data_IF_599335643622
#
_entry.id   IF_599335643622
#
_cell.length_a   1.000
_cell.length_b   1.000
_cell.length_c   1.000
_cell.angle_alpha   90.00
_cell.angle_beta   90.00
_cell.angle_gamma   90.00
#
_symmetry.space_group_name_H-M   'P 1'
#
loop_
_entity.id
_entity.type
_entity.pdbx_description
1 polymer ?
#
# COMPACT_ATOMS: atom_id res chain seq x y z
N UNK A 1 39.64 -35.11 -61.73
CA UNK A 1 38.53 -35.38 -61.80
C UNK A 1 37.27 -34.94 -61.21
N UNK A 2 36.90 -33.76 -62.45
CA UNK A 2 35.91 -33.14 -61.33
C UNK A 2 34.38 -33.26 -61.44
N UNK A 3 33.40 -32.89 -60.60
CA UNK A 3 31.90 -33.60 -60.57
C UNK A 3 31.59 -32.65 -61.45
N UNK A 4 30.13 -32.62 -62.11
CA UNK A 4 29.24 -32.23 -62.25
C UNK A 4 28.33 -30.76 -62.11
N UNK A 5 28.12 -30.25 -62.96
CA UNK A 5 27.55 -28.51 -62.90
C UNK A 5 26.01 -29.24 -62.77
N UNK A 6 25.45 -28.82 -61.57
CA UNK A 6 23.99 -29.18 -61.77
C UNK A 6 23.33 -27.41 -61.53
N UNK A 7 22.29 -26.91 -62.05
CA UNK A 7 21.47 -26.35 -62.66
C UNK A 7 20.71 -25.34 -61.37
N UNK A 8 21.43 -24.15 -61.50
CA UNK A 8 20.49 -22.92 -61.31
C UNK A 8 18.77 -23.05 -61.46
N UNK A 9 17.83 -23.03 -60.32
CA UNK A 9 16.66 -22.41 -60.82
C UNK A 9 16.53 -21.28 -60.34
N UNK A 10 15.69 -20.81 -61.97
CA UNK A 10 15.24 -19.51 -61.63
C UNK A 10 14.00 -19.27 -61.03
N UNK A 11 14.03 -18.08 -60.39
CA UNK A 11 12.68 -17.36 -59.12
C UNK A 11 11.73 -17.02 -60.08
N UNK A 12 10.51 -17.46 -60.06
CA UNK A 12 9.50 -16.71 -60.92
C UNK A 12 9.48 -14.86 -60.33
N UNK A 13 9.43 -13.98 -61.64
CA UNK A 13 9.21 -12.21 -61.65
C UNK A 13 7.90 -12.11 -61.02
N UNK A 14 8.06 -11.54 -59.89
CA UNK A 14 7.31 -10.62 -58.95
C UNK A 14 6.25 -9.72 -60.52
N UNK A 15 4.86 -9.89 -60.66
CA UNK A 15 3.97 -8.78 -61.27
C UNK A 15 4.00 -7.73 -59.97
N UNK A 16 4.21 -6.30 -60.42
CA UNK A 16 3.32 -5.94 -59.81
C UNK A 16 1.82 -5.23 -59.56
N UNK A 17 1.33 -5.50 -58.56
CA UNK A 17 -0.59 -5.23 -58.14
C UNK A 17 -0.12 -3.65 -57.75
N UNK A 18 -0.65 -2.99 -58.60
CA UNK A 18 -1.86 -2.26 -59.19
C UNK A 18 -2.23 -0.87 -57.80
N UNK A 19 -1.46 0.34 -57.82
CA UNK A 19 -1.62 1.20 -56.96
C UNK A 19 -2.94 1.84 -56.69
N UNK A 20 -3.84 1.29 -55.98
CA UNK A 20 -5.09 1.49 -55.99
C UNK A 20 -4.63 2.64 -54.60
N UNK A 21 -4.59 3.71 -55.06
CA UNK A 21 -4.64 5.29 -54.36
C UNK A 21 -6.70 5.71 -53.82
N UNK A 22 -6.44 4.99 -52.28
CA UNK A 22 -7.30 5.10 -51.48
C UNK A 22 -7.13 6.66 -51.18
N UNK A 23 -8.00 7.35 -51.55
CA UNK A 23 -8.38 9.24 -51.00
C UNK A 23 -9.04 8.15 -49.56
N UNK A 24 -7.96 8.58 -49.02
CA UNK A 24 -8.40 8.17 -46.99
C UNK A 24 -8.79 10.17 -46.89
N UNK A 25 -10.23 10.48 -46.75
CA UNK A 25 -11.00 11.62 -46.51
C UNK A 25 -10.08 11.60 -44.97
N UNK A 26 -9.70 13.05 -44.78
CA UNK A 26 -9.48 13.20 -43.13
C UNK A 26 -10.29 13.81 -42.39
N UNK A 27 -10.52 13.37 -41.26
CA UNK A 27 -11.03 14.43 -40.30
C UNK A 27 -12.39 14.82 -40.32
N UNK A 28 -12.85 13.25 -39.91
CA UNK A 28 -14.03 13.44 -38.53
C UNK A 28 -13.63 12.60 -37.34
N UNK A 29 -12.31 12.99 -36.33
CA UNK A 29 -11.97 12.33 -35.74
C UNK A 29 -12.31 13.26 -34.53
N UNK A 30 -13.30 13.73 -34.13
CA UNK A 30 -13.83 14.08 -32.67
C UNK A 30 -15.35 14.05 -32.53
N UNK A 31 -15.60 13.05 -31.48
CA UNK A 31 -17.27 12.77 -31.31
C UNK A 31 -18.25 11.85 -31.59
N UNK A 32 -17.19 10.48 -31.55
CA UNK A 32 -18.23 9.26 -31.53
C UNK A 32 -17.41 8.36 -30.25
N UNK A 33 -17.23 8.85 -28.96
CA UNK A 33 -17.70 8.40 -28.06
C UNK A 33 -18.76 7.17 -27.84
N UNK A 34 -18.72 5.79 -28.11
CA UNK A 34 -20.14 4.85 -28.36
C UNK A 34 -20.16 4.88 -26.64
N UNK A 35 -21.44 4.91 -26.82
CA UNK A 35 -21.97 4.68 -25.52
C UNK A 35 -21.50 3.25 -24.60
N UNK A 36 -20.98 2.63 -25.41
CA UNK A 36 -20.68 1.07 -24.92
C UNK A 36 -19.12 0.74 -23.87
N UNK A 37 -18.63 2.96 -23.52
CA UNK A 37 -17.86 2.75 -22.18
C UNK A 37 -19.13 2.90 -21.12
N UNK A 38 -19.94 2.86 -20.79
CA UNK A 38 -21.29 2.27 -19.49
C UNK A 38 -21.65 1.39 -19.30
N UNK A 39 -21.49 0.45 -19.97
CA UNK A 39 -21.65 -1.08 -20.08
C UNK A 39 -20.80 -1.78 -20.43
N UNK A 40 -19.74 -2.26 -20.15
CA UNK A 40 -18.78 -2.92 -20.65
C UNK A 40 -18.96 -4.82 -19.85
N UNK A 41 -19.70 -4.68 -18.73
CA UNK A 41 -20.37 -6.26 -17.78
C UNK A 41 -21.15 -6.83 -18.84
N UNK A 42 -22.23 -5.79 -20.15
CA UNK A 42 -23.13 -6.66 -21.07
C UNK A 42 -22.18 -7.07 -22.13
N UNK A 43 -20.92 -6.82 -22.60
CA UNK A 43 -20.23 -6.87 -23.57
C UNK A 43 -18.77 -7.67 -23.32
N UNK A 44 -18.70 -8.19 -22.22
CA UNK A 44 -17.74 -8.80 -21.60
C UNK A 44 -17.91 -10.15 -21.02
N UNK A 45 -17.78 -11.09 -22.02
CA UNK A 45 -17.88 -12.79 -20.96
C UNK A 45 -17.09 -12.38 -19.71
N UNK A 46 -18.45 -13.43 -19.08
CA UNK A 46 -17.63 -13.30 -17.09
C UNK A 46 -16.25 -14.03 -17.74
N UNK A 47 -15.29 -13.67 -16.69
CA UNK A 47 -14.42 -14.15 -16.21
C UNK A 47 -14.43 -15.82 -15.99
N UNK A 48 -15.78 -16.11 -15.00
CA UNK A 48 -16.36 -17.14 -14.75
C UNK A 48 -17.91 -17.34 -15.11
N UNK A 49 -18.33 -18.34 -15.95
CA UNK A 49 -19.50 -19.02 -16.17
C UNK A 49 -20.50 -19.05 -15.45
N UNK A 50 -19.96 -19.55 -14.47
CA UNK A 50 -21.11 -19.93 -13.25
C UNK A 50 -20.76 -18.94 -12.18
N UNK A 51 -20.47 -17.57 -12.09
CA UNK A 51 -20.93 -15.89 -11.79
C UNK A 51 -22.06 -15.70 -12.09
N UNK A 52 -22.70 -15.59 -10.65
CA UNK A 52 -23.89 -14.92 -11.13
C UNK A 52 -24.17 -13.13 -11.22
N UNK A 53 -24.98 -12.94 -12.32
CA UNK A 53 -25.11 -11.82 -12.84
C UNK A 53 -25.13 -10.71 -11.99
N UNK A 54 -25.60 -10.93 -11.12
CA UNK A 54 -25.90 -9.61 -10.05
C UNK A 54 -25.04 -9.16 -9.09
N UNK A 55 -23.74 -10.19 -8.90
CA UNK A 55 -22.54 -10.06 -8.47
C UNK A 55 -21.37 -9.25 -9.57
N UNK A 56 -21.73 -9.37 -10.22
CA UNK A 56 -20.81 -8.67 -12.19
C UNK A 56 -21.55 -7.40 -11.78
N UNK A 57 -22.79 -7.21 -11.87
CA UNK A 57 -23.19 -5.82 -11.85
C UNK A 57 -22.73 -4.98 -10.76
N UNK A 58 -22.71 -5.84 -9.69
CA UNK A 58 -22.47 -4.93 -8.06
C UNK A 58 -21.20 -4.15 -8.18
N UNK A 59 -20.01 -5.51 -8.43
CA UNK A 59 -18.77 -4.72 -8.45
C UNK A 59 -18.56 -4.26 -9.30
N UNK A 60 -18.87 -4.22 -10.74
CA UNK A 60 -18.78 -3.23 -12.25
C UNK A 60 -19.35 -1.73 -11.63
N UNK A 61 -20.59 -1.78 -11.04
CA UNK A 61 -21.05 -0.74 -10.37
C UNK A 61 -20.30 0.20 -8.99
N UNK A 62 -20.00 -0.83 -8.46
CA UNK A 62 -18.59 -0.14 -7.08
C UNK A 62 -17.15 -0.13 -7.96
N UNK A 63 -16.76 -0.33 -8.63
CA UNK A 63 -15.37 0.09 -9.48
C UNK A 63 -15.48 1.06 -10.27
N UNK A 64 -16.76 1.75 -10.84
CA UNK A 64 -17.26 2.74 -11.46
C UNK A 64 -17.62 3.67 -9.90
N UNK A 65 -18.17 3.62 -9.51
CA UNK A 65 -17.98 4.90 -7.92
C UNK A 65 -16.56 5.00 -7.29
N UNK A 66 -15.60 4.08 -7.43
CA UNK A 66 -15.00 4.06 -6.97
C UNK A 66 -13.59 4.90 -7.64
N UNK A 67 -13.68 4.36 -8.95
CA UNK A 67 -13.08 5.43 -9.87
C UNK A 67 -13.65 7.04 -9.72
N UNK A 68 -14.94 7.14 -10.11
CA UNK A 68 -15.27 8.26 -10.09
C UNK A 68 -15.00 9.77 -8.60
N UNK A 69 -15.87 9.01 -7.67
CA UNK A 69 -15.01 9.29 -6.59
C UNK A 69 -14.46 9.52 -5.69
N UNK A 70 -13.17 8.02 -6.09
CA UNK A 70 -11.62 7.74 -5.29
C UNK A 70 -10.94 8.38 -6.16
N UNK A 71 -10.69 8.37 -7.32
CA UNK A 71 -9.96 8.83 -8.29
C UNK A 71 -9.88 10.40 -8.98
N UNK A 72 -10.86 10.51 -9.85
CA UNK A 72 -10.97 11.31 -10.75
C UNK A 72 -11.58 13.00 -9.93
N UNK A 73 -12.24 12.61 -8.90
CA UNK A 73 -12.71 13.79 -7.97
C UNK A 73 -11.67 14.35 -7.20
N UNK A 74 -11.20 13.36 -6.35
CA UNK A 74 -9.95 13.71 -5.65
C UNK A 74 -8.95 14.36 -6.44
N UNK A 75 -8.48 13.97 -7.68
CA UNK A 75 -7.43 14.63 -8.54
C UNK A 75 -7.67 15.66 -9.24
N UNK A 76 -8.97 16.36 -8.85
CA UNK A 76 -9.17 17.32 -9.65
C UNK A 76 -9.63 18.35 -8.22
N UNK A 77 -9.94 18.33 -7.38
CA UNK A 77 -9.49 19.08 -6.20
C UNK A 77 -8.09 18.90 -5.80
N UNK A 78 -7.43 17.80 -5.95
CA UNK A 78 -5.53 18.46 -5.39
C UNK A 78 -5.22 19.29 -6.76
N UNK A 79 -5.49 19.35 -7.94
CA UNK A 79 -4.79 19.91 -8.71
C UNK A 79 -5.40 21.08 -8.98
N UNK A 80 -6.89 21.87 -8.16
CA UNK A 80 -7.23 22.99 -7.64
C UNK A 80 -6.79 23.47 -6.72
N UNK A 81 -6.51 22.64 -5.91
CA UNK A 81 -6.02 22.99 -4.48
C UNK A 81 -4.09 23.63 -5.18
N UNK A 82 -3.48 22.76 -5.66
CA UNK A 82 -2.22 23.16 -6.33
C UNK A 82 -2.34 24.63 -7.31
N UNK A 83 -3.04 24.74 -8.23
CA UNK A 83 -3.56 25.93 -9.13
C UNK A 83 -3.92 27.05 -8.20
N UNK A 84 -4.78 27.43 -6.53
CA UNK A 84 -4.94 27.99 -6.20
C UNK A 84 -4.17 28.19 -5.07
N UNK A 85 -3.05 27.69 -5.09
CA UNK A 85 -1.59 28.17 -3.93
C UNK A 85 -0.62 28.73 -4.74
N UNK A 86 -0.65 28.44 -6.56
CA UNK A 86 0.34 29.16 -7.16
C UNK A 86 0.37 30.79 -7.05
N UNK A 87 1.19 31.83 -6.62
CA UNK A 87 0.33 32.92 -6.06
C UNK A 87 0.49 33.95 -7.74
N UNK A 88 -0.58 34.73 -7.34
CA UNK A 88 -0.72 35.94 -8.24
C UNK A 88 0.14 36.83 -7.96
N UNK A 89 0.75 36.89 -6.64
CA UNK A 89 1.31 38.35 -5.63
C UNK A 89 1.80 37.40 -4.67
N UNK A 90 3.07 37.95 -4.18
CA UNK A 90 3.52 37.02 -2.92
C UNK A 90 2.98 36.94 -1.58
N UNK A 91 1.41 38.14 -1.40
CA UNK A 91 0.58 37.97 -0.23
C UNK A 91 -0.44 37.65 -0.63
N UNK A 92 -0.46 36.76 -1.64
CA UNK A 92 -1.84 36.26 -2.51
C UNK A 92 -2.20 34.74 -1.96
N UNK A 93 -1.90 34.61 -1.27
CA UNK A 93 -1.47 32.67 -0.87
C UNK A 93 -3.02 32.36 -0.02
N UNK A 94 -3.97 31.60 -0.59
CA UNK A 94 -5.11 30.89 -0.45
C UNK A 94 -5.06 30.15 0.87
N UNK A 95 -5.52 30.38 2.02
CA UNK A 95 -5.40 29.89 3.56
C UNK A 95 -6.18 28.20 3.01
N UNK A 96 -7.61 28.59 2.41
CA UNK A 96 -8.55 27.53 2.11
C UNK A 96 -7.58 26.43 0.91
N UNK A 97 -6.83 26.80 0.41
CA UNK A 97 -6.20 25.85 -0.90
C UNK A 97 -5.46 25.07 0.00
N UNK A 98 -4.34 25.16 1.07
CA UNK A 98 -3.36 25.04 1.59
C UNK A 98 -4.19 23.91 2.77
N UNK A 99 -5.08 24.39 3.59
CA UNK A 99 -6.02 23.08 4.07
C UNK A 99 -6.89 22.12 3.05
N UNK A 100 -7.14 22.30 2.22
CA UNK A 100 -7.56 21.35 1.04
C UNK A 100 -6.33 20.56 0.27
N UNK A 101 -5.42 21.21 0.13
CA UNK A 101 -4.04 20.31 -0.31
C UNK A 101 -3.29 19.56 0.71
N UNK A 102 -3.42 19.84 2.29
CA UNK A 102 -3.32 18.71 3.18
C UNK A 102 -4.28 17.55 3.25
N UNK A 103 -5.42 18.16 3.28
CA UNK A 103 -6.28 17.04 3.85
C UNK A 103 -6.34 16.04 2.08
N UNK A 104 -5.82 16.89 1.16
CA UNK A 104 -5.92 15.72 -0.38
C UNK A 104 -4.66 15.06 -0.58
N UNK A 105 -3.39 15.69 0.13
CA UNK A 105 -2.47 14.78 0.53
C UNK A 105 -2.32 13.46 1.68
N UNK A 106 -3.12 13.77 2.42
CA UNK A 106 -3.43 12.91 3.70
C UNK A 106 -4.30 11.80 2.92
N UNK A 107 -5.41 11.93 2.03
CA UNK A 107 -6.01 11.40 1.15
C UNK A 107 -5.62 10.87 0.77
N UNK A 108 -4.63 11.15 -0.46
CA UNK A 108 -4.07 10.25 -1.47
C UNK A 108 -2.77 8.94 -0.90
N UNK A 109 -2.47 9.73 0.40
CA UNK A 109 -1.32 8.40 1.32
C UNK A 109 -2.57 7.18 1.73
N UNK A 110 -3.77 7.46 2.18
CA UNK A 110 -4.50 6.72 2.19
C UNK A 110 -5.22 5.92 1.26
N UNK A 111 -5.61 6.75 0.29
CA UNK A 111 -6.12 6.05 -0.91
C UNK A 111 -5.32 5.23 -1.58
N UNK A 112 -3.58 5.31 -1.96
CA UNK A 112 -3.11 4.60 -2.37
C UNK A 112 -3.08 3.40 -2.54
N UNK A 113 -3.58 2.54 -1.81
CA UNK A 113 -3.56 1.16 -1.20
C UNK A 113 -4.70 0.90 -2.21
N UNK A 114 -5.75 1.30 -2.84
CA UNK A 114 -6.75 0.90 -4.07
C UNK A 114 -5.32 0.77 -5.62
N UNK A 115 -4.63 1.21 -5.28
CA UNK A 115 -3.98 1.07 -6.78
C UNK A 115 -2.73 -0.06 -6.65
N UNK A 116 -2.44 -0.76 -5.77
CA UNK A 116 -2.02 -1.49 -4.92
C UNK A 116 -3.47 -3.20 -5.31
N UNK A 117 -4.05 -3.00 -4.78
CA UNK A 117 -5.45 -3.49 -4.71
C UNK A 117 -5.84 -4.43 -6.65
N UNK A 118 -5.32 -2.70 -7.49
CA UNK A 118 -5.39 -2.85 -8.81
C UNK A 118 -4.54 -4.00 -8.91
N UNK A 119 -3.25 -3.33 -8.50
CA UNK A 119 -1.85 -4.00 -9.24
C UNK A 119 -2.49 -5.83 -8.39
N UNK A 120 -2.31 -6.15 -7.09
CA UNK A 120 -2.62 -7.43 -6.70
C UNK A 120 -3.92 -8.22 -7.62
N UNK A 121 -4.91 -7.38 -7.65
CA UNK A 121 -6.11 -8.09 -8.83
C UNK A 121 -5.51 -8.49 -10.20
N UNK A 122 -4.80 -7.60 -10.64
CA UNK A 122 -4.48 -7.90 -12.16
C UNK A 122 -3.66 -9.27 -11.84
N UNK A 123 -2.53 -9.94 -11.05
CA UNK A 123 -2.37 -10.69 -10.82
C UNK A 123 -2.84 -12.11 -10.31
N UNK A 124 -4.37 -11.41 -9.97
CA UNK A 124 -4.80 -12.45 -9.29
C UNK A 124 -4.43 -12.95 -7.79
N UNK A 125 -3.63 -12.14 -6.91
CA UNK A 125 -3.31 -11.87 -5.64
C UNK A 125 -4.58 -12.11 -4.65
N UNK A 126 -4.65 -12.88 -4.36
CA UNK A 126 -5.68 -13.22 -3.02
C UNK A 126 -5.61 -11.94 -1.27
N UNK A 127 -4.02 -11.54 -2.03
CA UNK A 127 -3.75 -10.23 -1.08
C UNK A 127 -5.11 -9.01 -1.55
N UNK A 128 -5.00 -8.83 -2.30
CA UNK A 128 -5.75 -7.95 -3.40
C UNK A 128 -7.43 -7.89 -2.28
N UNK A 129 -7.74 -8.80 -2.38
CA UNK A 129 -9.39 -9.08 -1.57
C UNK A 129 -9.11 -8.10 -0.40
N UNK A 130 -8.13 -8.35 0.49
CA UNK A 130 -7.76 -7.97 2.10
C UNK A 130 -7.83 -6.02 2.08
N UNK A 131 -6.85 -5.60 0.92
CA UNK A 131 -6.32 -4.25 0.58
C UNK A 131 -7.76 -3.60 -0.08
N UNK A 132 -8.12 -4.24 -0.91
CA UNK A 132 -9.58 -3.58 -1.11
C UNK A 132 -10.40 -3.19 0.35
N UNK A 133 -10.56 -3.90 1.26
CA UNK A 133 -11.34 -3.60 1.99
C UNK A 133 -11.08 -2.67 3.04
N UNK A 134 -9.84 -2.75 2.84
CA UNK A 134 -8.72 -1.59 3.99
C UNK A 134 -8.38 -0.35 3.61
N UNK A 135 -8.37 -0.45 2.35
CA UNK A 135 -8.37 0.67 1.21
C UNK A 135 -9.45 1.84 1.63
N UNK A 136 -10.82 0.80 1.55
CA UNK A 136 -12.01 1.78 1.48
C UNK A 136 -12.24 2.58 2.72
N UNK A 137 -11.75 1.67 3.84
CA UNK A 137 -11.72 1.81 5.68
C UNK A 137 -10.54 2.75 5.97
N UNK A 138 -9.90 2.91 5.18
CA UNK A 138 -8.64 3.75 5.36
C UNK A 138 -8.93 5.46 4.99
N UNK A 139 -9.65 5.09 3.31
CA UNK A 139 -10.40 6.19 2.90
C UNK A 139 -11.06 7.01 4.07
N UNK A 140 -12.27 6.44 4.49
CA UNK A 140 -13.54 7.03 5.49
C UNK A 140 -12.16 7.41 6.64
N UNK A 141 -11.45 6.61 7.10
CA UNK A 141 -10.63 7.66 8.21
C UNK A 141 -9.95 8.33 7.84
N UNK A 142 -9.20 8.81 6.69
CA UNK A 142 -8.44 9.86 6.28
C UNK A 142 -9.45 11.26 5.89
N UNK A 143 -10.33 10.96 5.57
CA UNK A 143 -11.41 12.26 5.50
C UNK A 143 -11.73 12.94 6.95
N UNK A 144 -11.68 12.14 7.96
CA UNK A 144 -12.11 12.78 9.01
C UNK A 144 -11.19 12.85 10.24
N UNK A 145 -10.41 12.01 9.83
CA UNK A 145 -9.16 12.00 11.04
C UNK A 145 -9.18 13.53 11.63
N UNK A 146 -8.21 14.44 10.65
CA UNK A 146 -7.88 15.80 11.13
C UNK A 146 -8.57 16.84 11.56
N UNK A 147 -8.83 17.34 12.91
CA UNK A 147 -9.67 17.70 13.52
C UNK A 147 -9.53 19.49 13.41
N UNK A 148 -8.05 20.17 13.51
CA UNK A 148 -8.15 21.33 12.99
C UNK A 148 -8.33 21.63 11.82
N UNK A 149 -7.89 20.65 10.52
CA UNK A 149 -7.93 21.39 9.00
C UNK A 149 -9.44 21.12 8.79
N UNK A 150 -10.18 20.09 9.63
CA UNK A 150 -11.99 20.32 9.78
C UNK A 150 -12.73 21.10 10.09
N UNK A 151 -12.58 21.80 11.34
CA UNK A 151 -12.40 23.36 11.70
C UNK A 151 -12.09 24.66 10.71
N UNK A 152 -11.19 24.41 10.45
CA UNK A 152 -10.91 25.28 9.26
C UNK A 152 -11.39 25.46 8.02
N UNK A 153 -12.12 23.98 7.78
CA UNK A 153 -12.91 23.79 6.54
C UNK A 153 -14.16 24.32 6.65
N UNK A 154 -14.93 24.12 8.01
CA UNK A 154 -16.14 24.40 8.35
C UNK A 154 -16.27 25.88 8.42
N UNK A 155 -15.60 26.68 9.00
CA UNK A 155 -15.53 28.49 9.13
C UNK A 155 -15.32 28.81 7.56
N UNK A 156 -14.96 28.25 6.45
CA UNK A 156 -14.09 28.67 5.12
C UNK A 156 -14.96 28.58 4.07
N UNK A 157 -15.68 29.76 4.03
CA UNK A 157 -16.85 29.87 2.27
C UNK A 157 -16.22 29.98 1.52
N UNK A 158 -14.87 29.33 0.79
CA UNK A 158 -14.05 29.69 -0.50
C UNK A 158 -14.83 28.61 -1.75
N UNK A 159 -14.96 28.93 -2.97
CA UNK A 159 -15.34 27.77 -3.64
C UNK A 159 -14.80 26.31 -3.70
N UNK A 160 -13.40 26.49 -2.93
CA UNK A 160 -12.69 24.90 -2.88
C UNK A 160 -13.10 24.61 -1.92
N UNK A 161 -13.52 24.85 -0.63
CA UNK A 161 -13.80 23.86 0.59
C UNK A 161 -15.13 23.56 0.00
N UNK A 162 -15.99 24.43 -0.40
CA UNK A 162 -17.54 24.38 -0.67
C UNK A 162 -17.28 22.84 -1.70
N UNK A 163 -16.71 22.87 -2.85
CA UNK A 163 -16.67 21.43 -3.61
C UNK A 163 -15.89 19.98 -2.63
N UNK A 164 -14.42 20.64 -1.96
CA UNK A 164 -14.38 19.45 -1.17
C UNK A 164 -15.67 19.16 -0.46
N UNK A 165 -16.29 19.70 0.67
CA UNK A 165 -17.19 19.23 1.54
C UNK A 165 -18.59 18.76 0.72
N UNK A 166 -19.07 19.23 -0.58
CA UNK A 166 -19.70 18.30 -1.05
C UNK A 166 -19.39 17.14 -2.04
N UNK A 167 -18.21 16.97 -1.95
CA UNK A 167 -17.43 15.38 -2.47
C UNK A 167 -17.30 14.51 -1.18
N UNK A 168 -16.95 15.03 0.02
CA UNK A 168 -16.12 14.32 1.03
C UNK A 168 -17.31 13.32 1.76
N UNK A 169 -18.56 13.74 1.91
CA UNK A 169 -19.57 12.89 2.11
C UNK A 169 -20.25 11.95 1.67
N UNK A 170 -20.57 12.12 -0.11
CA UNK A 170 -20.67 11.25 -0.95
C UNK A 170 -19.52 10.41 -0.76
N UNK A 171 -18.29 10.63 -1.19
CA UNK A 171 -17.57 9.52 -1.08
C UNK A 171 -17.14 8.94 0.37
N UNK A 172 -17.69 9.35 1.64
CA UNK A 172 -17.73 9.11 3.10
C UNK A 172 -18.75 7.65 2.86
N UNK A 173 -19.60 7.78 2.66
CA UNK A 173 -20.58 6.80 1.88
C UNK A 173 -20.40 5.98 1.31
N UNK A 174 -19.79 6.23 0.22
CA UNK A 174 -19.61 5.28 -1.10
C UNK A 174 -18.62 3.95 -0.15
N UNK A 175 -18.02 4.76 0.24
CA UNK A 175 -16.46 3.79 0.93
C UNK A 175 -16.91 2.96 2.14
N UNK A 176 -17.96 3.60 2.82
CA UNK A 176 -18.01 2.86 3.80
C UNK A 176 -19.01 1.81 3.25
N UNK A 177 -20.19 2.02 2.47
CA UNK A 177 -21.47 1.15 1.95
C UNK A 177 -20.22 0.36 1.07
N UNK A 178 -18.88 0.69 0.24
CA UNK A 178 -17.94 -0.78 -0.88
C UNK A 178 -17.59 -1.53 0.98
N UNK A 179 -17.01 -1.00 2.33
CA UNK A 179 -16.70 -2.09 3.45
C UNK A 179 -18.06 -2.81 3.44
N UNK A 180 -18.69 -2.69 3.71
CA UNK A 180 -20.30 -3.06 3.80
C UNK A 180 -20.20 -4.43 2.56
N UNK A 181 -20.48 -4.03 1.58
CA UNK A 181 -20.81 -4.92 0.05
C UNK A 181 -19.07 -5.66 0.04
N UNK A 182 -17.74 -5.35 0.74
CA UNK A 182 -16.83 -6.18 0.68
C UNK A 182 -16.59 -7.63 1.86
N UNK A 183 -17.14 -7.06 2.66
CA UNK A 183 -17.33 -7.78 3.94
C UNK A 183 -17.03 -9.47 3.27
N UNK A 184 -18.66 -9.44 3.09
CA UNK A 184 -18.91 -11.51 2.28
C UNK A 184 -18.00 -11.68 1.71
N UNK A 185 -17.57 -10.84 0.89
CA UNK A 185 -16.46 -11.59 -0.12
C UNK A 185 -14.70 -11.47 0.64
N UNK A 186 -14.37 -11.52 1.97
CA UNK A 186 -13.36 -11.97 2.72
C UNK A 186 -13.11 -13.22 2.56
N UNK A 187 -13.85 -14.26 2.06
CA UNK A 187 -13.67 -15.42 2.34
C UNK A 187 -12.80 -15.70 0.61
N UNK A 188 -12.66 -14.95 0.09
CA UNK A 188 -11.80 -14.95 -1.29
C UNK A 188 -10.40 -15.41 -1.15
N UNK A 189 -10.19 -14.26 0.55
CA UNK A 189 -8.58 -14.51 0.78
C UNK A 189 -8.43 -16.01 0.96
N UNK A 190 -9.16 -16.77 1.03
CA UNK A 190 -8.19 -18.29 1.43
C UNK A 190 -8.85 -19.22 -0.27
N UNK A 191 -9.51 -18.50 -1.08
CA UNK A 191 -9.52 -19.52 -2.12
C UNK A 191 -8.11 -19.52 -2.96
N UNK A 192 -8.20 -21.19 -3.56
CA UNK A 192 -7.47 -21.81 -4.10
C UNK A 192 -7.33 -21.24 -6.04
N UNK A 193 -7.94 -20.58 -6.69
CA UNK A 193 -7.98 -19.29 -7.43
C UNK A 193 -9.13 -18.50 -7.74
N UNK A 194 -8.71 -17.52 -7.40
CA UNK A 194 -10.05 -16.16 -7.42
C UNK A 194 -10.89 -16.66 -8.59
N UNK A 195 -10.05 -16.74 -9.95
CA UNK A 195 -10.62 -17.05 -11.60
C UNK A 195 -11.46 -18.00 -11.06
N UNK A 196 -10.72 -19.16 -10.89
CA UNK A 196 -11.86 -20.02 -10.62
C UNK A 196 -13.53 -20.19 -9.70
N UNK A 197 -13.12 -19.55 -8.95
CA UNK A 197 -14.18 -19.28 -7.92
C UNK A 197 -15.48 -18.65 -8.56
N UNK A 198 -16.66 -19.26 -8.55
CA UNK A 198 -17.69 -18.10 -9.59
C UNK A 198 -18.16 -16.86 -8.56
N UNK A 199 -17.72 -16.92 -6.93
CA UNK A 199 -18.25 -15.72 -6.21
C UNK A 199 -16.90 -15.09 -5.78
N UNK A 200 -15.52 -15.09 -6.41
CA UNK A 200 -14.74 -14.00 -6.45
C UNK A 200 -14.16 -13.46 -7.73
N UNK A 201 -14.60 -14.41 -8.86
CA UNK A 201 -13.83 -14.38 -10.12
C UNK A 201 -14.18 -12.70 -11.01
N UNK A 202 -15.40 -12.30 -10.14
CA UNK A 202 -16.00 -10.85 -10.74
C UNK A 202 -15.21 -9.94 -10.18
N UNK A 203 -14.77 -10.04 -8.80
CA UNK A 203 -14.05 -8.79 -8.47
C UNK A 203 -12.75 -8.20 -9.01
N UNK A 204 -12.17 -9.59 -10.10
CA UNK A 204 -10.80 -9.10 -10.87
C UNK A 204 -11.30 -8.75 -12.01
N UNK A 205 -12.54 -8.73 -12.65
CA UNK A 205 -12.86 -8.50 -13.96
C UNK A 205 -12.29 -6.74 -14.13
N UNK A 206 -13.62 -5.85 -13.39
CA UNK A 206 -12.72 -4.52 -13.62
C UNK A 206 -11.36 -3.99 -13.97
N UNK A 207 -11.31 -4.46 -12.59
CA UNK A 207 -9.54 -4.06 -12.48
C UNK A 207 -8.58 -4.69 -13.74
N UNK A 208 -8.71 -5.62 -14.23
CA UNK A 208 -8.24 -6.45 -15.41
C UNK A 208 -8.92 -5.33 -17.25
N UNK A 209 -10.01 -5.52 -17.28
CA UNK A 209 -10.46 -4.68 -18.08
C UNK A 209 -9.52 -3.45 -17.95
N UNK A 210 -9.27 -2.77 -17.11
CA UNK A 210 -8.81 -1.27 -16.94
C UNK A 210 -7.61 -1.29 -17.09
N UNK A 211 -6.90 -2.44 -16.75
CA UNK A 211 -5.39 -2.57 -16.98
C UNK A 211 -5.18 -3.03 -18.86
N UNK A 212 -5.91 -3.93 -19.30
CA UNK A 212 -6.29 -3.75 -20.75
C UNK A 212 -6.12 -2.89 -21.45
N UNK A 213 -6.88 -1.46 -20.69
CA UNK A 213 -7.12 -0.41 -21.70
C UNK A 213 -5.76 0.45 -21.89
N UNK A 214 -4.64 0.07 -21.19
CA UNK A 214 -3.32 0.79 -20.97
C UNK A 214 -2.18 0.03 -21.28
N UNK A 215 -2.34 -1.26 -21.67
CA UNK A 215 -1.48 -2.21 -22.49
C UNK A 215 -0.88 -3.16 -21.27
N UNK A 216 -1.63 -2.64 -19.84
CA UNK A 216 -0.49 -3.84 -18.76
C UNK A 216 -1.26 -5.37 -18.83
N UNK A 217 -0.54 -5.66 -18.22
CA UNK A 217 -0.72 -7.51 -18.39
C UNK A 217 -0.19 -7.94 -16.71
N UNK A 218 -0.80 -9.05 -16.54
CA UNK A 218 -0.26 -10.04 -15.30
C UNK A 218 0.97 -10.30 -15.83
N UNK A 219 2.11 -10.08 -14.56
CA UNK A 219 3.79 -10.49 -15.02
C UNK A 219 4.09 -10.31 -13.77
N UNK A 220 5.61 -10.97 -13.52
CA UNK A 220 6.16 -11.45 -12.24
C UNK A 220 6.92 -10.04 -11.95
N UNK A 221 7.34 -9.03 -12.74
CA UNK A 221 7.44 -8.00 -12.62
C UNK A 221 6.62 -6.61 -11.86
N UNK A 222 5.41 -6.30 -12.39
CA UNK A 222 4.13 -5.99 -11.56
C UNK A 222 3.83 -7.15 -10.03
N UNK A 223 4.33 -8.10 -10.30
CA UNK A 223 4.04 -8.48 -9.17
C UNK A 223 5.06 -8.24 -8.09
N UNK A 224 6.17 -8.13 -8.19
CA UNK A 224 7.32 -7.91 -7.37
C UNK A 224 6.94 -5.99 -7.03
N UNK A 225 6.53 -5.36 -7.75
CA UNK A 225 6.30 -4.05 -7.60
C UNK A 225 5.17 -3.92 -6.32
N UNK A 226 4.21 -4.85 -6.96
CA UNK A 226 2.89 -4.69 -6.34
C UNK A 226 3.42 -5.24 -4.58
N UNK A 227 3.64 -6.34 -4.48
CA UNK A 227 4.42 -6.75 -2.92
C UNK A 227 5.52 -5.96 -2.59
N UNK A 228 6.33 -5.19 -3.22
CA UNK A 228 7.46 -3.86 -2.39
C UNK A 228 6.36 -2.85 -2.01
N UNK A 229 5.72 -2.43 -2.89
CA UNK A 229 4.47 -1.67 -2.63
C UNK A 229 3.79 -1.70 -1.58
N UNK A 230 3.29 -3.13 -1.11
CA UNK A 230 2.55 -3.76 0.32
C UNK A 230 3.25 -2.97 1.24
N UNK A 231 4.65 -3.97 1.61
CA UNK A 231 5.60 -3.44 2.20
C UNK A 231 5.89 -2.27 2.91
N UNK A 232 5.86 -1.83 1.49
CA UNK A 232 6.58 0.29 2.20
C UNK A 232 5.44 0.90 2.26
N UNK A 233 3.59 0.55 1.78
CA UNK A 233 3.10 0.89 2.75
C UNK A 233 2.42 0.78 4.25
N UNK A 234 2.67 -0.41 4.69
CA UNK A 234 2.82 -1.14 5.58
C UNK A 234 3.68 -0.77 6.59
N UNK A 235 4.97 -0.73 6.03
CA UNK A 235 5.94 0.49 6.90
C UNK A 235 5.74 1.90 7.13
N UNK A 236 5.33 2.41 6.26
CA UNK A 236 4.92 3.93 6.74
C UNK A 236 3.19 3.87 7.74
N UNK A 237 2.27 2.79 7.49
CA UNK A 237 1.16 2.89 8.26
C UNK A 237 1.79 2.69 9.13
N UNK A 238 2.68 1.87 9.42
CA UNK A 238 3.00 1.25 10.98
C UNK A 238 3.99 2.25 11.82
N UNK A 239 4.20 3.39 10.95
CA UNK A 239 5.44 4.48 11.24
C UNK A 239 4.31 5.60 11.82
N UNK A 240 3.18 5.46 11.08
CA UNK A 240 1.99 6.65 11.17
C UNK A 240 1.75 5.82 12.45
N UNK A 241 1.00 4.88 13.03
CA UNK A 241 0.34 4.53 13.89
C UNK A 241 1.07 4.58 14.98
N UNK A 242 2.55 4.20 15.12
CA UNK A 242 2.78 4.27 16.50
C UNK A 242 4.00 5.31 16.49
N UNK A 243 4.77 6.11 15.98
CA UNK A 243 5.05 7.28 16.27
C UNK A 243 4.69 8.37 15.51
N UNK A 244 3.99 8.72 14.97
CA UNK A 244 3.45 9.86 14.54
C UNK A 244 1.71 10.28 15.16
N UNK A 245 1.08 9.44 15.08
CA UNK A 245 -0.06 9.67 15.58
C UNK A 245 -0.21 9.68 17.41
N UNK A 246 0.63 9.27 18.33
CA UNK A 246 0.90 9.62 18.96
C UNK A 246 1.57 11.11 19.58
N UNK A 247 2.30 11.14 18.85
CA UNK A 247 3.06 12.87 18.81
C UNK A 247 1.95 13.71 18.35
N UNK A 248 1.50 13.71 17.06
CA UNK A 248 0.92 14.79 16.42
C UNK A 248 -1.24 14.80 17.00
N UNK A 249 -1.60 13.69 17.02
CA UNK A 249 -3.08 13.60 17.75
C UNK A 249 -3.50 13.46 16.36
N UNK A 250 -4.73 14.60 16.52
CA UNK A 250 -5.48 14.73 15.61
C UNK A 250 -5.84 15.82 14.68
N UNK A 251 -4.32 16.70 14.80
CA UNK A 251 -3.75 18.06 14.17
C UNK A 251 -2.73 17.98 12.63
N UNK A 252 -3.61 18.14 11.77
CA UNK A 252 -2.90 18.20 10.55
C UNK A 252 -2.16 19.32 10.12
N UNK A 253 -1.50 20.23 11.12
CA UNK A 253 -0.65 21.57 10.89
C UNK A 253 -0.02 21.02 11.98
N UNK A 254 0.50 20.48 13.19
CA UNK A 254 1.35 19.68 14.06
C UNK A 254 2.82 19.89 13.08
N UNK A 255 3.65 20.52 13.93
CA UNK A 255 5.25 20.09 13.71
C UNK A 255 5.51 18.81 13.18
N UNK A 256 6.22 17.95 12.18
CA UNK A 256 6.88 16.68 12.27
C UNK A 256 7.74 16.41 12.57
N UNK A 257 8.69 15.47 12.94
CA UNK A 257 9.87 14.76 13.04
C UNK A 257 10.41 14.93 11.68
N UNK A 258 11.89 15.39 11.38
CA UNK A 258 12.22 15.70 10.35
C UNK A 258 12.40 14.46 8.96
N UNK A 259 12.50 13.23 9.81
CA UNK A 259 11.97 12.42 8.39
C UNK A 259 10.95 12.62 7.44
N UNK A 260 9.68 13.26 8.17
CA UNK A 260 8.79 13.75 7.26
C UNK A 260 8.69 14.44 6.10
N UNK A 261 10.38 15.32 6.05
CA UNK A 261 10.70 16.32 4.82
C UNK A 261 10.54 15.13 3.42
N UNK A 262 10.72 13.69 3.64
CA UNK A 262 10.76 12.76 2.65
C UNK A 262 9.12 12.58 1.95
N UNK A 263 8.13 12.94 3.09
CA UNK A 263 6.83 12.88 2.09
C UNK A 263 6.24 13.65 1.32
N UNK A 264 4.83 13.33 0.73
CA UNK A 264 4.22 14.63 -0.26
C UNK A 264 4.24 15.96 0.44
N UNK A 265 3.86 15.89 1.90
CA UNK A 265 3.90 17.26 2.37
C UNK A 265 5.14 17.89 2.55
N UNK A 266 6.19 17.25 2.96
CA UNK A 266 7.25 18.00 2.95
C UNK A 266 7.98 18.13 1.20
N UNK A 267 7.66 17.39 0.24
CA UNK A 267 7.53 18.34 -0.71
C UNK A 267 6.82 19.10 -0.75
N UNK A 268 5.64 19.06 -0.95
CA UNK A 268 4.62 20.78 -1.04
C UNK A 268 5.56 21.85 -0.36
N UNK A 269 6.30 21.30 1.24
CA UNK A 269 6.52 22.68 1.42
C UNK A 269 8.27 23.00 0.93
N UNK A 270 8.87 22.30 0.30
CA UNK A 270 10.06 22.40 0.03
C UNK A 270 9.56 23.03 -1.37
N UNK A 271 8.61 23.29 -2.17
CA UNK A 271 7.86 23.52 -3.36
C UNK A 271 7.21 24.83 -2.98
N UNK A 272 7.26 25.30 -1.67
CA UNK A 272 6.47 26.37 -1.05
C UNK A 272 4.98 26.45 -1.31
N UNK A 273 4.28 25.26 -1.14
CA UNK A 273 3.48 25.22 -1.40
C UNK A 273 2.32 25.07 -0.07
N UNK A 274 3.02 24.90 0.81
CA UNK A 274 2.64 24.93 2.34
C UNK A 274 3.35 25.61 3.54
N UNK A 275 2.69 26.64 3.78
CA UNK A 275 3.72 27.71 4.68
C UNK A 275 3.89 27.03 5.89
N UNK A 276 5.08 27.80 6.19
CA UNK A 276 5.81 26.96 7.57
C UNK A 276 5.14 27.75 9.00
N UNK A 277 3.75 28.17 9.13
CA UNK A 277 2.97 28.73 10.09
C UNK A 277 2.56 27.41 10.79
N UNK A 278 2.93 26.49 10.56
CA UNK A 278 2.64 25.46 12.01
C UNK A 278 2.68 26.29 13.39
N UNK A 279 1.51 26.11 13.84
CA UNK A 279 1.22 26.66 14.82
C UNK A 279 2.45 26.68 16.02
N UNK A 280 3.19 27.69 15.82
CA UNK A 280 4.25 28.00 16.93
C UNK A 280 4.15 26.78 18.19
N UNK A 281 4.47 25.95 18.18
CA UNK A 281 4.01 24.54 19.24
C UNK A 281 3.70 25.52 20.81
N UNK A 282 2.26 25.21 20.55
CA UNK A 282 1.59 25.79 21.96
C UNK A 282 2.42 24.98 22.68
N UNK A 283 3.14 25.64 23.98
CA UNK A 283 3.94 25.26 24.37
C UNK A 283 3.13 23.56 25.49
N UNK A 284 4.16 22.67 24.30
CA UNK A 284 3.73 21.43 24.74
C UNK A 284 3.23 21.49 26.00
N UNK A 285 2.29 20.65 26.30
CA UNK A 285 1.24 21.15 27.85
C UNK A 285 2.05 20.78 28.95
N UNK A 286 2.59 21.68 29.12
CA UNK A 286 4.02 21.08 30.08
C UNK A 286 3.90 19.63 30.19
N UNK A 287 4.66 19.24 29.52
CA UNK A 287 4.31 17.33 29.55
C UNK A 287 5.86 17.51 30.66
N UNK A 288 5.56 17.10 32.36
CA UNK A 288 6.17 16.76 32.99
C UNK A 288 7.63 16.57 32.50
N UNK A 289 8.53 16.69 33.09
CA UNK A 289 9.84 16.45 32.71
C UNK A 289 10.31 14.54 32.72
N UNK A 290 9.18 14.16 33.33
CA UNK A 290 9.31 12.91 32.26
C UNK A 290 9.66 12.56 30.74
N UNK A 291 10.58 13.15 30.45
CA UNK A 291 11.92 12.73 30.44
C UNK A 291 12.33 12.28 28.54
N UNK A 292 12.96 13.05 28.07
CA UNK A 292 13.57 13.17 26.49
C UNK A 292 14.32 11.86 27.04
N UNK A 293 13.43 10.48 26.69
CA UNK A 293 14.64 9.38 27.13
C UNK A 293 15.07 9.51 25.88
N UNK A 294 16.34 8.88 26.47
CA UNK A 294 17.60 8.82 25.63
C UNK A 294 17.22 7.98 24.43
N UNK A 295 18.27 8.73 23.08
CA UNK A 295 17.47 8.43 21.61
C UNK A 295 17.61 6.75 21.91
N UNK A 296 18.54 6.01 22.46
CA UNK A 296 18.34 4.52 22.55
C UNK A 296 17.45 3.94 23.18
N UNK A 297 16.72 4.64 24.46
CA UNK A 297 15.66 4.15 25.07
C UNK A 297 14.06 3.88 23.92
N UNK A 298 14.34 5.08 23.42
CA UNK A 298 12.78 5.53 22.00
C UNK A 298 13.47 4.05 20.94
N UNK A 299 14.52 3.80 20.82
CA UNK A 299 14.75 3.05 19.90
C UNK A 299 14.48 1.31 20.41
N UNK A 300 14.71 1.22 22.07
CA UNK A 300 14.16 0.24 22.54
C UNK A 300 12.81 -0.05 22.73
N UNK A 301 11.98 1.21 22.69
CA UNK A 301 10.49 0.89 23.14
C UNK A 301 10.02 0.86 21.81
N UNK A 302 10.59 1.25 20.62
CA UNK A 302 10.10 0.68 19.29
C UNK A 302 10.11 -0.18 18.76
N UNK A 303 11.41 -0.76 18.72
CA UNK A 303 11.71 -2.27 18.65
C UNK A 303 11.46 -3.07 19.12
N UNK A 304 11.04 -2.98 20.73
CA UNK A 304 10.12 -3.82 21.17
C UNK A 304 8.85 -3.81 20.87
N UNK A 305 8.45 -2.54 20.70
CA UNK A 305 6.60 -2.44 20.49
C UNK A 305 6.60 -3.70 18.92
N UNK A 306 7.59 -3.08 17.91
CA UNK A 306 7.51 -4.16 16.63
C UNK A 306 7.68 -5.47 17.04
N UNK A 307 8.85 -5.77 17.72
CA UNK A 307 8.58 -7.41 17.85
C UNK A 307 7.46 -7.71 18.42
N UNK A 308 6.72 -7.47 19.25
CA UNK A 308 5.43 -7.51 19.90
C UNK A 308 4.50 -7.95 19.23
N UNK A 309 3.70 -7.08 18.33
CA UNK A 309 2.92 -7.15 17.13
C UNK A 309 3.41 -8.36 16.24
N UNK A 310 4.75 -8.38 15.68
CA UNK A 310 5.34 -9.28 14.60
C UNK A 310 5.19 -11.12 15.51
N UNK A 311 5.07 -11.16 17.16
CA UNK A 311 5.11 -12.44 17.82
C UNK A 311 3.90 -12.73 17.75
N UNK A 312 3.07 -12.02 18.04
CA UNK A 312 1.32 -11.88 17.91
C UNK A 312 0.93 -11.88 16.55
N UNK A 313 1.39 -11.51 15.79
CA UNK A 313 1.37 -11.67 14.08
C UNK A 313 1.32 -13.59 13.85
N UNK A 314 2.84 -13.77 14.05
CA UNK A 314 3.17 -15.29 14.26
C UNK A 314 2.62 -16.25 14.57
N UNK A 315 2.24 -15.97 15.54
CA UNK A 315 1.30 -16.81 16.82
C UNK A 315 -0.23 -17.15 15.88
N UNK A 316 -1.06 -15.83 15.31
CA UNK A 316 -1.85 -16.44 14.71
C UNK A 316 -2.27 -16.92 13.43
N UNK A 317 -0.39 -16.30 13.25
CA UNK A 317 -0.43 -17.54 11.50
C UNK A 317 -0.47 -19.33 11.58
N UNK A 318 0.21 -19.01 12.72
CA UNK A 318 0.35 -20.74 13.07
C UNK A 318 -0.16 -21.45 13.60
N UNK A 319 -1.32 -20.54 14.49
CA UNK A 319 -2.18 -20.99 15.33
C UNK A 319 -3.96 -21.20 14.46
N UNK A 320 -4.02 -19.98 13.87
CA UNK A 320 -5.25 -20.17 13.56
C UNK A 320 -5.01 -19.99 11.60
N UNK A 321 -3.83 -19.52 10.75
CA UNK A 321 -3.84 -19.52 9.77
C UNK A 321 -3.05 -20.66 9.06
N UNK A 322 -2.57 -20.26 7.48
CA UNK A 322 -2.57 -21.51 7.08
C UNK A 322 -0.68 -21.55 7.35
N UNK A 323 -0.38 -20.97 8.06
CA UNK A 323 1.02 -20.91 8.28
C UNK A 323 2.11 -20.42 7.38
N UNK A 324 1.51 -19.42 6.55
CA UNK A 324 1.86 -18.62 5.82
C UNK A 324 3.46 -17.88 5.73
N UNK A 325 4.00 -17.51 6.47
CA UNK A 325 5.36 -17.17 7.08
C UNK A 325 5.97 -18.49 6.73
N UNK A 326 5.71 -18.98 7.90
CA UNK A 326 6.35 -20.68 7.56
C UNK A 326 6.67 -21.14 5.65
N UNK A 327 5.86 -21.46 5.26
CA UNK A 327 5.56 -21.88 3.81
C UNK A 327 6.67 -21.05 3.06
N UNK A 328 6.38 -19.78 3.51
CA UNK A 328 7.21 -18.49 2.54
C UNK A 328 8.36 -18.87 2.66
N UNK A 329 8.79 -19.42 4.23
CA UNK A 329 10.48 -19.86 4.24
C UNK A 329 10.91 -21.38 4.08
N UNK A 330 9.89 -22.00 3.22
CA UNK A 330 10.23 -23.02 3.12
C UNK A 330 10.25 -24.35 3.51
N UNK A 331 9.28 -24.09 5.55
CA UNK A 331 8.94 -25.20 5.91
C UNK A 331 7.57 -24.92 6.08
N UNK A 332 6.93 -26.49 6.18
CA UNK A 332 6.04 -27.03 6.13
C UNK A 332 4.75 -26.60 6.91
N UNK A 333 3.19 -26.20 7.41
CA UNK A 333 2.75 -25.48 7.58
C UNK A 333 2.81 -26.39 9.28
N UNK A 334 2.60 -25.59 10.56
CA UNK A 334 2.87 -25.70 11.59
C UNK A 334 2.66 -26.76 11.92
N UNK A 335 0.96 -27.43 12.17
CA UNK A 335 0.65 -28.61 12.32
C UNK A 335 1.44 -29.62 11.79
N UNK A 336 2.13 -29.72 10.26
CA UNK A 336 2.64 -30.71 10.05
C UNK A 336 4.45 -30.97 10.68
N UNK A 337 4.77 -29.55 11.48
CA UNK A 337 5.95 -29.79 11.46
C UNK A 337 5.91 -30.97 12.92
N UNK A 338 7.83 -31.48 12.95
CA UNK A 338 7.87 -32.51 14.00
C UNK A 338 7.78 -31.59 15.26
N UNK A 339 7.77 -31.63 16.00
CA UNK A 339 7.53 -31.27 17.69
C UNK A 339 8.70 -30.59 17.70
N UNK A 340 9.75 -31.04 17.75
CA UNK A 340 11.20 -29.70 17.91
C UNK A 340 10.79 -28.55 16.66
N UNK A 341 10.18 -28.80 16.01
CA UNK A 341 9.92 -27.50 14.94
C UNK A 341 8.98 -26.55 15.04
N UNK A 342 7.43 -27.61 16.18
CA UNK A 342 6.50 -27.03 16.58
C UNK A 342 6.78 -25.62 17.86
N UNK A 343 7.61 -26.67 18.64
CA UNK A 343 8.33 -25.98 19.78
C UNK A 343 8.94 -25.05 19.61
N UNK A 344 10.32 -24.86 18.30
CA UNK A 344 11.11 -23.39 18.01
C UNK A 344 10.05 -22.42 17.18
N UNK A 345 8.91 -22.65 16.55
CA UNK A 345 7.85 -21.85 16.01
C UNK A 345 7.26 -21.50 17.39
N UNK A 346 6.81 -22.23 18.50
CA UNK A 346 6.23 -21.43 19.37
C UNK A 346 7.02 -20.28 20.17
N UNK A 347 8.32 -21.12 20.46
CA UNK A 347 9.58 -20.05 21.07
C UNK A 347 9.28 -18.79 20.16
N UNK A 348 9.36 -18.65 19.01
CA UNK A 348 9.23 -17.72 17.64
C UNK A 348 8.20 -16.51 17.78
N UNK A 349 7.17 -17.46 18.02
CA UNK A 349 6.38 -16.70 17.99
C UNK A 349 5.90 -15.73 19.43
N UNK A 350 6.24 -16.22 20.86
CA UNK A 350 6.94 -15.95 21.95
C UNK A 350 7.80 -14.69 22.32
N UNK A 351 9.40 -14.96 21.63
CA UNK A 351 9.83 -14.00 21.17
C UNK A 351 9.54 -12.55 21.55
N UNK A 352 8.62 -12.17 20.14
CA UNK A 352 7.96 -10.79 20.27
C UNK A 352 7.55 -10.50 21.58
N UNK A 353 6.64 -10.97 21.90
CA UNK A 353 6.08 -10.34 23.45
C UNK A 353 7.30 -10.28 24.22
N UNK A 354 7.89 -11.09 24.51
CA UNK A 354 8.98 -10.90 25.54
C UNK A 354 9.77 -9.64 25.43
N UNK A 355 10.04 -9.59 23.97
CA UNK A 355 11.02 -8.44 23.50
C UNK A 355 10.29 -7.26 23.75
N UNK A 356 9.02 -7.10 23.78
CA UNK A 356 8.21 -6.24 23.90
C UNK A 356 8.07 -5.45 25.33
N UNK A 357 8.08 -6.65 26.86
CA UNK A 357 7.93 -6.58 27.72
C UNK A 357 9.36 -6.18 28.50
N UNK A 358 10.76 -6.72 28.39
CA UNK A 358 11.14 -5.89 28.03
C UNK A 358 12.25 -4.49 28.14
N UNK A 359 11.49 -4.38 26.60
CA UNK A 359 11.90 -3.17 26.27
C UNK A 359 10.92 -2.26 27.18
N UNK A 360 10.15 -2.24 27.90
CA UNK A 360 9.52 -1.40 28.77
C UNK A 360 10.30 -0.93 30.13
N UNK A 361 11.29 -1.68 30.31
CA UNK A 361 12.48 -1.69 31.56
C UNK A 361 13.37 -1.13 31.21
N UNK A 362 13.76 -0.84 29.61
CA UNK A 362 15.23 -0.16 29.46
C UNK A 362 16.26 -0.85 29.54
N UNK A 363 17.57 0.14 29.35
CA UNK A 363 18.70 0.04 29.49
C UNK A 363 19.04 -1.88 29.04
N UNK A 364 20.05 -2.56 29.95
CA UNK A 364 20.42 -3.72 29.62
C UNK A 364 19.47 -4.77 29.64
N UNK A 365 18.20 -5.00 30.00
CA UNK A 365 17.01 -5.66 29.88
C UNK A 365 16.51 -5.59 28.57
N UNK A 366 16.54 -4.46 28.42
CA UNK A 366 15.49 -4.30 26.89
C UNK A 366 16.59 -4.42 25.89
N UNK A 367 17.80 -4.40 26.11
CA UNK A 367 18.84 -4.81 24.91
C UNK A 367 18.83 -6.43 24.84
N UNK A 368 19.01 -6.64 25.79
CA UNK A 368 18.81 -8.46 26.12
C UNK A 368 17.37 -9.30 25.46
N UNK A 369 16.48 -8.51 25.49
CA UNK A 369 15.28 -8.70 24.71
C UNK A 369 15.09 -8.70 23.31
N UNK A 370 15.90 -8.13 23.02
CA UNK A 370 16.28 -7.53 21.25
C UNK A 370 17.17 -8.50 21.04
N UNK A 371 18.03 -8.76 21.19
CA UNK A 371 19.25 -9.97 21.16
C UNK A 371 18.97 -11.18 21.13
N UNK A 372 17.83 -11.59 22.13
CA UNK A 372 16.94 -12.79 22.15
C UNK A 372 15.88 -12.75 21.09
N UNK A 373 15.03 -12.15 20.79
CA UNK A 373 14.23 -12.22 19.31
C UNK A 373 15.34 -12.20 17.89
N UNK A 374 16.58 -11.93 18.06
CA UNK A 374 16.88 -11.41 16.62
C UNK A 374 17.66 -13.44 16.66
N UNK A 375 18.41 -13.43 17.85
CA UNK A 375 18.76 -15.14 17.57
C UNK A 375 18.04 -15.74 17.53
N UNK A 376 16.57 -15.91 18.02
CA UNK A 376 15.60 -16.70 17.83
C UNK A 376 15.55 -16.53 16.27
N UNK A 377 15.67 -15.33 16.10
CA UNK A 377 14.81 -15.48 13.95
C UNK A 377 15.96 -15.92 13.44
N UNK A 378 16.72 -15.65 14.01
CA UNK A 378 18.32 -16.23 12.69
C UNK A 378 18.73 -17.87 12.95
N UNK A 379 18.06 -18.36 14.04
CA UNK A 379 18.49 -19.44 14.45
C UNK A 379 16.99 -20.55 13.86
N UNK A 380 16.12 -20.08 13.74
CA UNK A 380 15.01 -20.14 12.99
C UNK A 380 14.86 -20.43 11.86
N UNK A 381 15.52 -19.27 10.83
CA UNK A 381 16.02 -19.13 9.70
C UNK A 381 17.23 -20.42 9.27
N UNK A 382 18.18 -19.87 9.65
CA UNK A 382 19.26 -21.39 9.85
C UNK A 382 19.17 -22.66 9.77
N UNK A 383 18.02 -23.19 10.69
CA UNK A 383 17.44 -24.61 10.57
C UNK A 383 16.77 -24.88 9.59
N UNK A 384 15.57 -23.69 9.31
CA UNK A 384 14.80 -24.07 8.00
C UNK A 384 15.88 -24.38 6.76
N UNK A 385 16.94 -23.29 6.57
CA UNK A 385 17.41 -23.36 5.75
C UNK A 385 18.48 -24.38 5.65
N UNK A 386 18.80 -25.15 6.48
CA UNK A 386 19.61 -26.45 6.45
C UNK A 386 18.88 -27.46 6.11
N UNK A 387 17.62 -27.71 5.97
CA UNK A 387 16.61 -28.33 5.80
C UNK A 387 16.08 -28.66 4.42
N UNK A 388 16.05 -27.73 4.03
CA UNK A 388 15.58 -27.17 2.43
C UNK A 388 16.76 -27.20 1.34
N UNK A 389 16.51 -27.68 -0.17
CA UNK A 389 17.34 -27.57 -1.01
C UNK A 389 17.62 -25.74 -1.77
N UNK A 390 19.12 -25.66 -1.76
CA UNK A 390 19.94 -24.61 -1.34
C UNK A 390 19.10 -23.45 -2.66
N UNK A 391 18.14 -23.71 -3.45
CA UNK A 391 17.74 -22.70 -5.01
C UNK A 391 16.39 -22.07 -4.24
N UNK A 392 15.86 -22.36 -3.63
CA UNK A 392 14.81 -21.56 -2.49
C UNK A 392 14.85 -20.90 -1.91
N UNK A 393 16.30 -20.64 -1.19
CA UNK A 393 16.28 -19.98 -0.08
C UNK A 393 16.36 -18.52 0.26
N UNK A 394 15.73 -17.74 0.92
CA UNK A 394 15.74 -16.45 1.13
C UNK A 394 15.50 -16.42 2.57
N UNK A 395 14.97 -17.36 3.19
CA UNK A 395 15.10 -17.00 4.85
C UNK A 395 16.15 -16.70 5.94
N UNK A 396 17.35 -17.23 5.62
CA UNK A 396 18.48 -16.65 6.38
C UNK A 396 19.57 -15.57 5.81
N UNK A 397 19.14 -15.63 4.63
CA UNK A 397 19.67 -14.06 4.16
C UNK A 397 18.77 -13.07 4.88
N UNK A 398 18.06 -12.90 4.88
CA UNK A 398 16.60 -12.05 5.01
C UNK A 398 16.84 -11.75 6.62
N UNK A 399 16.32 -13.01 7.19
CA UNK A 399 16.92 -12.43 8.67
C UNK A 399 17.55 -12.10 9.27
N UNK A 400 19.29 -12.34 8.59
CA UNK A 400 20.35 -11.53 8.71
C UNK A 400 20.74 -10.28 8.34
N UNK A 401 19.54 -9.98 7.29
CA UNK A 401 19.64 -8.50 6.77
C UNK A 401 18.85 -7.82 7.54
N UNK A 402 17.93 -8.14 8.23
CA UNK A 402 16.82 -7.63 8.99
C UNK A 402 17.37 -7.30 10.69
N UNK A 403 18.38 -8.33 10.99
CA UNK A 403 19.10 -8.65 12.15
C UNK A 403 20.35 -7.29 12.01
N UNK A 404 20.62 -7.51 10.57
CA UNK A 404 21.68 -6.22 10.65
C UNK A 404 21.60 -4.39 10.36
N UNK A 405 20.20 -4.83 9.85
CA UNK A 405 19.49 -3.36 10.47
C UNK A 405 19.65 -3.03 11.75
N UNK A 406 18.58 -3.53 12.42
CA UNK A 406 18.65 -3.60 13.75
C UNK A 406 19.42 -3.46 14.40
N UNK A 407 20.78 -4.46 14.50
CA UNK A 407 21.94 -3.83 15.38
C UNK A 407 22.65 -2.35 14.91
N UNK A 408 22.67 -1.97 13.22
CA UNK A 408 23.14 -1.12 13.14
C UNK A 408 22.14 0.37 13.53
N UNK A 409 20.87 0.37 13.41
CA UNK A 409 20.26 1.85 14.20
C UNK A 409 20.73 0.96 15.96
N UNK A 410 20.24 0.36 16.83
CA UNK A 410 20.94 0.25 18.12
C UNK A 410 22.07 0.92 17.97
N UNK A 411 23.70 1.04 17.32
CA UNK A 411 24.62 1.37 17.67
C UNK A 411 24.55 2.81 17.07
N UNK A 412 24.03 3.03 15.89
CA UNK A 412 23.27 4.90 15.39
C UNK A 412 22.54 5.41 16.86
N UNK A 413 21.68 4.69 17.88
CA UNK A 413 21.28 5.60 18.58
C UNK A 413 22.01 5.70 19.89
N UNK A 414 22.67 4.35 19.89
CA UNK A 414 23.75 4.11 21.64
C UNK A 414 24.57 5.47 21.38
N UNK A 415 25.40 5.94 20.14
CA UNK A 415 26.27 6.81 19.75
C UNK A 415 25.83 8.05 19.84
N UNK A 416 24.02 8.72 19.80
CA UNK A 416 23.76 9.88 20.44
C UNK A 416 23.55 9.90 21.83
N UNK A 417 23.65 8.96 22.45
CA UNK A 417 23.49 9.17 24.32
C UNK A 417 24.56 9.70 24.56
N UNK A 418 25.81 9.76 24.19
CA UNK A 418 27.19 9.69 24.55
C UNK A 418 27.07 11.44 24.50
N UNK A 419 26.72 12.33 23.51
CA UNK A 419 26.48 13.74 23.00
C UNK A 419 25.31 14.65 23.76
N UNK A 420 24.88 14.02 24.45
CA UNK A 420 23.73 14.80 25.82
C UNK A 420 24.39 15.00 26.82
#
# INVERSE_FOLDING_TARGET
MRPPVSMLVAAPLQQPSSLALHLQQPSTLLLSMQPSLLSPETTLAPLNAASEPWIRSLVWTDFRVAVALFVVVPFGLLAASVAARVPRTPDDRSKSAETVLRLMTSYWQASSLLLLTVALNIQEANLGVFCGLAAQAMIVVSLWWWSDLNEELDDDDAPLSRAFRAWRLPTSVAAAAGVVVQLPFQGCVGAESLAGDAFCAPWLEPPKFAAGLVGLDASPALGSVANIGCLLYFAVLSYYATVLLPTVGRSGRAARPTLMNFTPIGAWRALGFISDDAIAPTAPPAVGSAELAAPLDRFRSLMGTLYGIAGIAHAADCLIGTSALLTAAGAPPFQELPLPGQALAGLWCLAGPLAYLTSRSGGRVADAGLVAYGLVEVLGAALISANVDAAELAALPNALAVQGVVAASWIYSSMQTDKS
#
